data_IF_789518073075
#
_entry.id   IF_789518073075
#
_cell.length_a   1.000
_cell.length_b   1.000
_cell.length_c   1.000
_cell.angle_alpha   90.00
_cell.angle_beta   90.00
_cell.angle_gamma   90.00
#
_symmetry.space_group_name_H-M   'P 1'
#
loop_
_entity.id
_entity.type
_entity.pdbx_description
1 polymer ?
#
# COMPACT_ATOMS: atom_id res chain seq x y z
N UNK A 1 2.65 3.69 -14.82
CA UNK A 1 2.38 3.91 -13.45
C UNK A 1 1.49 2.99 -12.82
N UNK A 2 2.02 2.12 -11.93
CA UNK A 2 1.67 1.21 -11.49
C UNK A 2 0.47 1.29 -10.11
N UNK A 3 -0.69 1.27 -10.01
CA UNK A 3 -1.34 1.80 -8.57
C UNK A 3 -1.70 0.48 -8.01
N UNK A 4 -1.54 0.71 -6.30
CA UNK A 4 -2.11 -0.62 -5.27
C UNK A 4 -2.81 0.21 -4.71
N UNK A 5 -4.28 -1.05 -4.53
CA UNK A 5 -4.83 -0.84 -3.24
C UNK A 5 -4.62 -1.45 -2.11
N UNK A 6 -5.33 -0.50 -1.14
CA UNK A 6 -4.52 -0.85 0.10
C UNK A 6 -4.79 -2.32 0.93
N UNK A 7 -5.79 -3.03 0.62
CA UNK A 7 -5.72 -4.57 0.23
C UNK A 7 -3.95 -5.07 -0.43
N UNK A 8 -4.02 -4.71 -1.26
CA UNK A 8 -2.46 -5.17 -1.98
C UNK A 8 -1.47 -5.08 -1.35
N UNK A 9 -1.50 -3.38 -1.19
CA UNK A 9 -0.22 -3.21 0.21
C UNK A 9 -0.20 -3.77 1.39
N UNK A 10 -1.36 -4.13 1.96
CA UNK A 10 -1.45 -4.68 2.87
C UNK A 10 -0.41 -5.76 3.22
N UNK A 11 -1.24 -6.73 2.02
CA UNK A 11 -0.81 -8.14 1.88
C UNK A 11 0.62 -8.25 1.70
N UNK A 12 1.22 -7.25 0.78
CA UNK A 12 2.89 -7.34 0.64
C UNK A 12 3.33 -6.98 2.08
N UNK A 13 3.32 -5.86 2.42
CA UNK A 13 3.32 -6.09 3.84
C UNK A 13 3.79 -6.65 4.81
N UNK A 14 2.69 -7.20 4.97
CA UNK A 14 2.47 -8.93 5.84
C UNK A 14 3.33 -9.70 5.49
N UNK A 15 3.75 -10.20 4.18
CA UNK A 15 4.20 -11.30 3.72
C UNK A 15 5.69 -10.83 3.89
N UNK A 16 6.29 -9.85 3.76
CA UNK A 16 7.54 -9.31 3.76
C UNK A 16 7.95 -8.79 5.49
N UNK A 17 7.25 -8.95 6.42
CA UNK A 17 7.57 -8.01 7.82
C UNK A 17 7.29 -9.51 9.22
N UNK A 18 8.24 -10.40 8.76
CA UNK A 18 8.57 -11.71 9.22
C UNK A 18 8.16 -11.66 11.02
N UNK A 19 6.55 -11.86 10.90
CA UNK A 19 6.10 -11.44 11.99
C UNK A 19 5.10 -10.84 12.63
N UNK A 20 4.88 -9.69 11.73
CA UNK A 20 4.26 -8.29 11.94
C UNK A 20 2.83 -7.94 10.86
N UNK A 21 1.90 -8.67 11.24
CA UNK A 21 0.83 -8.48 10.26
C UNK A 21 0.17 -7.31 9.86
N UNK A 22 0.16 -7.05 9.21
CA UNK A 22 -0.35 -5.49 8.85
C UNK A 22 -1.45 -5.76 7.67
N UNK A 23 -2.94 -5.50 8.54
CA UNK A 23 -4.02 -4.81 7.71
C UNK A 23 -4.63 -4.49 6.76
N UNK A 24 -5.42 -4.19 5.88
CA UNK A 24 -6.16 -2.90 5.35
C UNK A 24 -6.36 -1.66 6.39
N UNK A 25 -6.60 -1.95 7.87
CA UNK A 25 -6.79 -0.78 8.65
C UNK A 25 -5.96 -0.20 8.92
N UNK A 26 -4.61 -0.78 9.21
CA UNK A 26 -2.96 0.11 9.40
C UNK A 26 -2.65 0.90 8.80
N UNK A 27 -3.11 0.23 6.88
CA UNK A 27 -2.54 0.85 5.81
C UNK A 27 -3.55 2.58 5.60
N UNK A 28 -4.96 2.19 6.16
CA UNK A 28 -5.73 3.37 6.20
C UNK A 28 -5.49 4.03 6.89
N UNK A 29 -4.83 3.94 8.16
CA UNK A 29 -4.81 4.81 9.34
C UNK A 29 -3.62 5.86 8.83
N UNK A 30 -2.63 5.25 7.93
CA UNK A 30 -2.05 6.21 7.11
C UNK A 30 -2.25 7.37 6.14
N UNK A 31 -3.58 6.85 5.34
CA UNK A 31 -4.37 7.70 4.77
C UNK A 31 -5.09 8.43 5.50
N UNK A 32 -5.69 8.09 6.69
CA UNK A 32 -6.46 9.04 7.81
C UNK A 32 -5.76 10.16 8.24
N UNK A 33 -4.38 10.14 8.53
CA UNK A 33 -3.58 10.60 9.30
C UNK A 33 -2.38 11.61 8.01
N UNK A 34 -2.93 11.93 6.46
CA UNK A 34 -2.45 12.32 5.55
C UNK A 34 -0.79 11.88 5.39
N UNK A 35 -0.51 10.58 5.48
CA UNK A 35 0.59 10.13 5.36
C UNK A 35 0.89 9.31 4.35
N UNK A 36 0.24 9.04 3.77
CA UNK A 36 -0.15 7.96 2.39
C UNK A 36 -1.57 8.94 1.93
N UNK A 37 -0.51 9.61 0.51
CA UNK A 37 -1.65 10.25 -0.46
C UNK A 37 -2.76 8.74 -1.59
N UNK A 38 -3.49 9.04 -1.46
CA UNK A 38 -4.37 8.18 -2.35
C UNK A 38 -5.56 8.50 -3.28
N UNK A 39 -5.60 7.75 -4.06
CA UNK A 39 -6.99 8.07 -5.07
C UNK A 39 -7.92 7.59 -4.89
N UNK A 40 -9.04 7.75 -4.88
CA UNK A 40 -9.92 6.94 -5.15
C UNK A 40 -10.64 6.28 -6.14
N UNK A 41 -10.68 5.14 -6.01
CA UNK A 41 -10.97 4.22 -7.53
C UNK A 41 -13.18 4.07 -7.59
N UNK A 42 -12.94 4.67 -8.77
CA UNK A 42 -14.32 4.34 -9.42
C UNK A 42 -15.34 2.94 -8.60
N UNK A 43 -16.52 2.80 -8.24
CA UNK A 43 -17.20 1.83 -7.45
C UNK A 43 -17.42 0.71 -8.85
N UNK A 44 -17.30 1.00 -9.66
CA UNK A 44 -17.29 0.04 -11.02
C UNK A 44 -16.07 -0.57 -10.96
N UNK A 45 -14.87 -0.32 -9.89
CA UNK A 45 -13.65 -1.35 -10.33
C UNK A 45 -13.96 -2.39 -9.22
N UNK A 46 -13.76 -3.57 -9.59
CA UNK A 46 -13.94 -5.03 -8.03
C UNK A 46 -12.54 -5.20 -7.96
N UNK A 47 -12.31 -5.68 -6.69
CA UNK A 47 -11.24 -5.95 -6.07
C UNK A 47 -10.63 -5.03 -5.40
N UNK A 48 -10.85 -3.89 -4.95
CA UNK A 48 -10.29 -2.57 -4.23
C UNK A 48 -10.21 -3.06 -2.93
N UNK A 49 -10.96 -4.08 -2.24
CA UNK A 49 -10.96 -4.71 -0.88
C UNK A 49 -11.88 -3.70 -0.18
N UNK A 50 -11.16 -3.77 0.84
CA UNK A 50 -12.45 -2.87 2.30
C UNK A 50 -12.34 -1.12 2.12
N UNK A 51 -11.87 -0.74 1.21
CA UNK A 51 -11.51 0.54 0.92
C UNK A 51 -11.25 1.22 -0.17
N UNK A 52 -12.37 1.72 -1.30
CA UNK A 52 -11.98 2.01 -2.50
C UNK A 52 -10.90 2.99 -2.79
N UNK A 53 -9.55 2.74 -2.49
CA UNK A 53 -8.31 3.87 -2.53
C UNK A 53 -7.01 2.74 -3.02
N UNK A 54 -6.67 3.43 -4.30
CA UNK A 54 -5.57 3.26 -4.73
C UNK A 54 -4.40 4.57 -4.25
N UNK A 55 -3.04 3.58 -4.60
CA UNK A 55 -2.04 4.69 -4.35
C UNK A 55 -0.84 4.56 -5.27
N UNK A 56 -0.30 5.02 -5.49
CA UNK A 56 0.70 4.86 -6.98
C UNK A 56 1.96 4.21 -6.57
N UNK A 57 2.57 3.45 -7.26
CA UNK A 57 4.04 2.85 -6.90
C UNK A 57 5.18 3.57 -5.71
N UNK A 58 5.48 4.88 -6.88
CA UNK A 58 6.45 5.86 -6.60
C UNK A 58 6.25 6.35 -5.23
N UNK A 59 5.36 6.93 -5.15
CA UNK A 59 4.72 7.11 -3.51
C UNK A 59 4.70 6.43 -2.57
N UNK A 60 4.25 5.78 -2.60
CA UNK A 60 4.03 3.83 -1.67
C UNK A 60 5.59 3.67 -1.45
N UNK A 61 6.33 3.48 -2.36
CA UNK A 61 7.63 3.28 -2.14
C UNK A 61 8.50 4.64 -1.19
N UNK A 62 7.91 5.71 -1.60
CA UNK A 62 9.19 6.54 -0.59
C UNK A 62 8.35 6.41 0.28
N UNK A 63 7.11 6.60 1.37
CA UNK A 63 6.43 6.82 2.38
C UNK A 63 7.37 4.84 2.99
N UNK A 64 7.19 3.67 2.19
CA UNK A 64 7.71 2.52 3.30
C UNK A 64 9.23 2.82 3.31
N UNK A 65 10.11 3.43 2.61
CA UNK A 65 11.26 3.88 2.25
C UNK A 65 11.35 4.58 3.93
N UNK A 66 10.85 5.88 3.91
CA UNK A 66 11.06 6.41 5.29
C UNK A 66 10.33 5.82 6.37
N UNK A 67 9.77 4.85 6.30
CA UNK A 67 9.13 4.01 7.04
C UNK A 67 10.00 2.93 7.50
N UNK A 68 10.97 2.57 6.76
CA UNK A 68 12.47 1.80 7.24
C UNK A 68 12.08 0.37 6.78
N UNK A 69 11.30 0.25 5.79
CA UNK A 69 10.46 -1.20 5.03
C UNK A 69 11.55 -1.55 4.05
N UNK A 70 11.75 -2.90 3.40
CA UNK A 70 12.45 -3.29 2.94
C UNK A 70 11.68 -3.19 1.45
N UNK A 71 11.54 -2.40 0.74
CA UNK A 71 10.63 -1.55 -0.59
C UNK A 71 11.22 -2.58 -1.39
N UNK A 72 12.82 -3.36 -1.65
CA UNK A 72 13.13 -3.87 -2.73
C UNK A 72 12.78 -5.49 -2.75
N UNK A 73 12.86 -6.17 -1.43
CA UNK A 73 12.17 -7.29 -1.25
C UNK A 73 10.76 -7.06 -1.49
N UNK A 74 9.73 -6.04 -0.90
CA UNK A 74 7.84 -5.93 -1.20
C UNK A 74 7.86 -5.61 -2.70
N UNK A 75 8.46 -4.88 -3.72
CA UNK A 75 8.32 -4.45 -5.16
C UNK A 75 9.69 -5.00 -5.54
N UNK A 76 10.01 -6.24 -6.37
CA UNK A 76 10.99 -7.00 -6.86
C UNK A 76 10.90 -6.59 -8.18
N UNK A 77 10.26 -5.20 -8.54
CA UNK A 77 10.20 -4.66 -10.17
C UNK A 77 10.00 -3.33 -10.26
N UNK A 78 10.42 -2.28 -11.08
CA UNK A 78 11.16 -2.44 -12.10
C UNK A 78 12.31 -1.75 -12.29
N UNK A 79 13.86 -2.42 -12.75
CA UNK A 79 14.95 -2.23 -12.94
C UNK A 79 14.53 -1.88 -14.39
#
# INVERSE_FOLDING_TARGET
MANYTLATIARKLSASNHGRFVTEDSVYQWVKTGQLQVQRIPYNERGFGKYPYAVEEAHLIDVLREKGFDVVSLFPTSQ
#
